data_IF_172217561091
#
_entry.id   IF_172217561091
#
_cell.length_a   1.000
_cell.length_b   1.000
_cell.length_c   1.000
_cell.angle_alpha   90.00
_cell.angle_beta   90.00
_cell.angle_gamma   90.00
#
_symmetry.space_group_name_H-M   'P 1'
#
loop_
_entity.id
_entity.type
_entity.pdbx_description
1 polymer ?
#
# COMPACT_ATOMS: atom_id res chain seq x y z
N UNK A 1 25.79 9.97 -20.52
CA UNK A 1 24.83 9.62 -19.64
C UNK A 1 23.29 9.06 -20.03
N UNK A 2 23.21 7.55 -19.64
CA UNK A 2 22.61 6.33 -20.35
C UNK A 2 21.17 7.23 -20.92
N UNK A 3 20.32 7.11 -22.00
CA UNK A 3 18.79 7.18 -21.92
C UNK A 3 18.18 6.10 -22.35
N UNK A 4 16.68 6.20 -21.77
CA UNK A 4 16.18 5.12 -21.73
C UNK A 4 16.19 4.06 -23.01
N UNK A 5 16.38 4.56 -23.96
CA UNK A 5 16.22 4.20 -25.35
C UNK A 5 17.80 3.20 -25.38
N UNK A 6 18.73 3.87 -24.76
CA UNK A 6 19.18 2.74 -25.04
C UNK A 6 19.87 2.08 -23.72
N UNK A 7 19.12 2.02 -23.03
CA UNK A 7 19.31 0.70 -21.63
C UNK A 7 17.86 -0.40 -22.09
N UNK A 8 16.96 -0.22 -22.84
CA UNK A 8 15.96 -0.45 -23.08
C UNK A 8 15.46 -1.33 -24.57
N UNK A 9 15.78 -2.76 -24.78
CA UNK A 9 14.90 -3.09 -26.16
C UNK A 9 13.20 -2.81 -26.36
N UNK A 10 12.91 -3.02 -27.31
CA UNK A 10 11.66 -2.44 -28.10
C UNK A 10 10.70 -2.86 -26.72
N UNK A 11 10.61 -3.88 -26.90
CA UNK A 11 9.44 -4.66 -25.30
C UNK A 11 9.19 -3.63 -24.18
N UNK A 12 10.62 -3.92 -24.15
CA UNK A 12 10.80 -2.80 -22.13
C UNK A 12 10.68 -1.63 -22.74
N UNK A 13 10.78 -0.97 -23.58
CA UNK A 13 10.56 0.34 -24.34
C UNK A 13 9.53 0.61 -24.21
N UNK A 14 8.53 -0.43 -24.79
CA UNK A 14 6.77 -0.49 -24.52
C UNK A 14 6.15 -0.33 -23.34
N UNK A 15 6.96 -1.43 -22.59
CA UNK A 15 6.28 -1.63 -21.18
C UNK A 15 6.49 0.27 -20.45
N UNK A 16 7.71 0.44 -20.32
CA UNK A 16 7.82 1.83 -19.49
C UNK A 16 6.81 2.87 -20.31
N UNK A 17 6.76 2.78 -21.27
CA UNK A 17 5.90 3.97 -22.20
C UNK A 17 4.53 3.54 -21.46
N UNK A 18 4.01 3.07 -21.24
CA UNK A 18 2.52 2.71 -20.68
C UNK A 18 2.46 3.31 -19.01
N UNK A 19 3.74 3.88 -18.29
CA UNK A 19 3.69 3.82 -17.53
C UNK A 19 4.39 5.42 -17.19
N UNK A 20 5.40 5.96 -18.18
CA UNK A 20 5.78 7.05 -17.91
C UNK A 20 4.97 8.51 -17.61
N UNK A 21 3.85 8.27 -17.85
CA UNK A 21 3.28 9.66 -17.96
C UNK A 21 1.92 9.63 -17.15
N UNK A 22 2.41 8.50 -16.05
CA UNK A 22 0.90 8.25 -15.16
C UNK A 22 0.83 9.37 -14.08
N UNK A 23 1.77 10.17 -13.65
CA UNK A 23 1.93 11.71 -13.43
C UNK A 23 1.30 11.87 -11.80
N UNK A 24 1.39 10.53 -10.95
CA UNK A 24 0.64 10.20 -9.78
C UNK A 24 1.37 11.12 -8.48
N UNK A 25 0.00 11.87 -8.41
CA UNK A 25 0.15 12.79 -6.78
C UNK A 25 -1.06 12.01 -5.88
N UNK A 26 -0.57 11.04 -5.38
CA UNK A 26 -1.53 10.91 -4.25
C UNK A 26 -1.05 11.81 -2.73
N UNK A 27 -2.35 11.10 -2.13
CA UNK A 27 -2.58 11.82 -0.58
C UNK A 27 -3.65 10.57 -0.27
N UNK A 28 -3.45 10.76 1.16
CA UNK A 28 -4.06 9.44 2.51
C UNK A 28 -5.00 10.19 3.17
N UNK A 29 -6.01 9.51 3.17
CA UNK A 29 -7.35 10.05 4.00
C UNK A 29 -7.86 9.52 4.76
N UNK A 30 -7.86 9.07 6.54
CA UNK A 30 -8.71 8.65 7.31
C UNK A 30 -10.36 9.46 7.17
N UNK A 31 -10.86 8.17 6.85
CA UNK A 31 -12.89 8.43 6.29
C UNK A 31 -13.13 8.46 7.89
N UNK A 32 -12.78 7.99 8.95
CA UNK A 32 -13.26 7.87 10.28
C UNK A 32 -12.48 7.71 11.06
N UNK A 33 -12.09 8.03 12.39
CA UNK A 33 -11.90 8.00 13.75
C UNK A 33 -12.18 6.15 14.42
N UNK A 34 -13.35 5.59 13.70
CA UNK A 34 -13.86 4.10 14.07
C UNK A 34 -13.07 2.65 13.13
N UNK A 35 -12.95 2.08 14.18
CA UNK A 35 -12.60 0.39 13.24
C UNK A 35 -14.18 -0.50 14.44
N UNK A 36 -14.19 -1.35 13.66
CA UNK A 36 -14.99 -2.53 13.72
C UNK A 36 -14.19 -3.77 14.23
N UNK A 37 -12.91 -3.86 13.83
CA UNK A 37 -11.85 -4.87 14.62
C UNK A 37 -10.81 -3.55 15.49
N UNK A 38 -10.09 -4.66 16.18
CA UNK A 38 -8.93 -4.31 17.06
C UNK A 38 -7.54 -5.07 16.99
N UNK A 39 -7.30 -5.26 15.84
CA UNK A 39 -5.97 -6.15 15.45
C UNK A 39 -4.66 -5.86 16.37
N UNK A 40 -4.10 -6.66 16.52
CA UNK A 40 -2.91 -7.04 17.31
C UNK A 40 -1.71 -6.48 16.48
N UNK A 41 -1.13 -4.83 16.75
CA UNK A 41 0.35 -4.14 16.10
C UNK A 41 -0.76 -3.12 14.93
N UNK A 42 -2.18 -2.79 15.27
CA UNK A 42 -2.67 -1.74 13.98
C UNK A 42 -2.05 -0.47 14.73
N UNK A 43 -1.23 0.13 13.86
CA UNK A 43 -0.74 1.29 14.27
C UNK A 43 -1.83 2.17 14.20
N UNK A 44 -3.15 2.35 13.56
CA UNK A 44 -4.08 3.51 13.87
C UNK A 44 -4.49 3.83 15.31
N UNK A 45 -4.69 2.65 15.96
CA UNK A 45 -4.99 2.94 17.34
C UNK A 45 -3.43 2.66 18.01
N UNK A 46 -2.35 2.09 17.89
CA UNK A 46 -1.28 1.91 18.71
C UNK A 46 -0.67 3.34 18.69
N UNK A 47 -0.69 4.04 17.97
CA UNK A 47 0.05 5.09 17.69
C UNK A 47 -0.47 6.58 17.86
N UNK A 48 -2.24 6.13 18.32
CA UNK A 48 -2.89 7.63 18.76
C UNK A 48 -3.58 8.47 17.30
N UNK A 49 -3.43 7.72 16.28
CA UNK A 49 -3.81 8.13 15.08
C UNK A 49 -5.18 8.41 14.86
N UNK A 50 -6.03 7.59 15.64
CA UNK A 50 -7.28 7.60 15.63
C UNK A 50 -8.39 9.07 16.64
N UNK A 51 -7.12 9.72 17.91
CA UNK A 51 -7.44 11.03 18.44
C UNK A 51 -7.49 12.23 18.02
N UNK A 52 -8.78 12.00 16.82
CA UNK A 52 -9.33 13.12 16.44
C UNK A 52 -10.99 13.69 17.02
N UNK A 53 -11.08 14.44 16.75
CA UNK A 53 -12.87 14.64 16.86
C UNK A 53 -13.46 14.41 15.69
N UNK A 54 -14.03 13.19 14.65
CA UNK A 54 -14.15 13.41 13.51
C UNK A 54 -15.14 14.51 12.95
N UNK A 55 -15.11 14.99 11.99
CA UNK A 55 -16.30 15.73 11.09
C UNK A 55 -17.34 14.76 10.27
N UNK A 56 -18.47 15.23 10.53
CA UNK A 56 -19.51 14.73 10.40
C UNK A 56 -20.49 15.13 9.08
N UNK A 57 -20.41 16.46 9.23
CA UNK A 57 -20.54 17.04 7.95
C UNK A 57 -20.40 16.51 6.55
N UNK A 58 -21.05 16.19 5.65
CA UNK A 58 -20.91 15.92 4.57
C UNK A 58 -20.63 16.63 3.32
N UNK A 59 -21.11 18.10 3.59
CA UNK A 59 -20.88 19.44 2.65
C UNK A 59 -19.20 20.29 3.02
N UNK A 60 -18.90 19.65 4.17
CA UNK A 60 -17.46 19.96 4.54
C UNK A 60 -16.80 19.02 4.06
N UNK A 61 -16.82 17.67 4.29
CA UNK A 61 -15.58 16.76 3.36
C UNK A 61 -15.62 17.13 2.14
N UNK A 62 -17.02 17.30 0.78
CA UNK A 62 -17.07 17.29 -0.31
C UNK A 62 -15.95 19.11 -0.43
N UNK A 63 -16.43 20.31 0.17
CA UNK A 63 -15.41 21.19 0.35
C UNK A 63 -14.28 21.11 0.35
N UNK A 64 -13.74 20.27 1.12
CA UNK A 64 -12.58 19.43 1.81
C UNK A 64 -11.48 19.10 0.43
N UNK A 65 -12.44 18.03 -0.35
CA UNK A 65 -12.06 16.95 -1.33
C UNK A 65 -11.55 17.70 -2.26
N UNK A 66 -12.60 18.57 -2.66
CA UNK A 66 -12.33 19.64 -3.68
C UNK A 66 -11.36 20.76 -3.96
N UNK A 67 -10.68 21.20 -2.58
CA UNK A 67 -9.74 21.80 -2.19
C UNK A 67 -8.57 20.60 -2.46
N UNK A 68 -8.51 19.49 -2.27
CA UNK A 68 -7.45 18.89 -2.49
C UNK A 68 -7.46 18.41 -3.85
N UNK A 69 -8.39 18.84 -4.61
CA UNK A 69 -8.30 18.41 -5.98
C UNK A 69 -7.51 19.78 -6.49
N UNK A 70 -7.94 20.69 -6.20
CA UNK A 70 -7.04 22.10 -6.72
C UNK A 70 -5.96 22.18 -6.52
N UNK A 71 -5.27 21.42 -5.02
CA UNK A 71 -3.99 21.45 -4.76
C UNK A 71 -3.28 19.95 -5.72
N UNK A 72 -4.02 19.63 -6.78
CA UNK A 72 -3.26 18.93 -7.42
C UNK A 72 -3.33 17.50 -7.10
N UNK A 73 -3.79 17.31 -6.21
CA UNK A 73 -4.06 15.53 -6.34
C UNK A 73 -4.86 14.95 -7.10
N UNK A 74 -4.42 13.75 -7.50
CA UNK A 74 -5.28 13.18 -8.82
C UNK A 74 -5.11 11.62 -8.45
N UNK A 75 -5.24 11.18 -6.95
CA UNK A 75 -5.29 10.08 -5.98
C UNK A 75 -5.67 9.89 -5.07
N UNK A 76 -6.74 9.42 -4.46
CA UNK A 76 -7.46 9.78 -3.20
C UNK A 76 -7.15 8.09 -2.44
N UNK A 77 -6.58 8.31 -1.66
CA UNK A 77 -6.18 6.57 -1.13
C UNK A 77 -7.13 6.94 0.15
N UNK A 78 -8.37 6.11 0.02
CA UNK A 78 -9.11 6.43 1.19
C UNK A 78 -8.67 5.26 2.24
N UNK A 79 -8.60 5.86 3.75
CA UNK A 79 -8.43 4.18 4.79
C UNK A 79 -9.00 4.96 6.31
N UNK A 80 -7.96 4.65 7.29
CA UNK A 80 -9.09 5.18 8.18
C UNK A 80 -8.80 3.88 9.50
N UNK A 81 -9.70 3.95 10.35
CA UNK A 81 -10.02 2.65 11.18
C UNK A 81 -10.33 1.50 10.16
N UNK A 82 -11.73 2.16 9.77
CA UNK A 82 -12.45 0.89 9.15
C UNK A 82 -13.18 2.28 7.74
N UNK A 83 -12.93 2.37 7.06
CA UNK A 83 -13.55 3.34 5.45
C UNK A 83 -14.93 3.16 5.38
N UNK A 84 -15.21 2.00 5.29
CA UNK A 84 -16.41 0.76 5.20
C UNK A 84 -17.98 1.63 6.27
N UNK A 85 -17.61 1.81 7.11
CA UNK A 85 -18.25 2.60 8.29
C UNK A 85 -18.61 3.98 7.64
N UNK A 86 -17.82 4.72 6.79
CA UNK A 86 -18.33 5.96 6.26
C UNK A 86 -18.80 5.94 4.73
N UNK A 87 -19.87 5.23 4.25
CA UNK A 87 -20.61 4.99 3.09
C UNK A 87 -20.46 6.59 2.01
N UNK A 88 -20.97 7.12 2.85
CA UNK A 88 -21.05 8.77 2.44
C UNK A 88 -19.85 9.48 1.80
N UNK A 89 -19.23 9.59 2.83
CA UNK A 89 -18.07 10.52 2.34
C UNK A 89 -16.95 9.12 1.87
N UNK A 90 -17.39 7.78 1.64
CA UNK A 90 -16.55 7.61 0.16
C UNK A 90 -17.68 7.78 -0.61
N UNK A 91 -18.15 7.81 -0.84
CA UNK A 91 -18.84 8.47 -2.48
C UNK A 91 -18.56 9.45 -2.33
N UNK A 92 -18.20 10.44 -2.02
CA UNK A 92 -18.28 12.18 -1.82
C UNK A 92 -16.72 12.28 -2.52
N UNK A 93 -15.57 11.28 -1.76
CA UNK A 93 -14.58 11.12 -2.68
C UNK A 93 -14.74 10.70 -4.10
N UNK A 94 -15.39 9.48 -4.11
CA UNK A 94 -15.58 8.66 -5.29
C UNK A 94 -15.76 9.43 -6.70
N UNK A 95 -17.22 10.34 -6.34
CA UNK A 95 -17.62 11.45 -7.17
C UNK A 95 -16.35 12.25 -7.85
N UNK A 96 -15.56 12.68 -6.98
CA UNK A 96 -14.67 13.96 -7.32
C UNK A 96 -13.29 13.71 -7.76
N UNK A 97 -12.69 12.67 -7.40
CA UNK A 97 -11.07 12.20 -7.43
C UNK A 97 -11.08 10.59 -7.72
N UNK A 98 -10.56 10.07 -8.47
CA UNK A 98 -9.98 8.90 -8.48
C UNK A 98 -9.77 8.29 -7.23
N UNK A 99 -10.09 7.17 -6.82
CA UNK A 99 -10.06 6.48 -5.61
C UNK A 99 -9.84 5.02 -5.20
N UNK A 100 -9.04 5.02 -4.30
CA UNK A 100 -8.87 3.56 -3.82
C UNK A 100 -9.31 3.47 -2.24
N UNK A 101 -9.94 2.48 -1.79
CA UNK A 101 -10.29 2.10 -0.25
C UNK A 101 -9.42 0.67 -0.22
N UNK A 102 -8.98 1.35 1.17
CA UNK A 102 -8.15 0.20 1.47
C UNK A 102 -9.58 -0.22 2.80
N UNK A 103 -9.75 -1.53 2.84
CA UNK A 103 -10.73 -2.14 3.93
C UNK A 103 -10.33 -3.48 4.78
N UNK A 104 -10.66 -3.69 6.01
CA UNK A 104 -11.00 -4.80 6.28
C UNK A 104 -11.42 -5.82 5.72
N UNK A 105 -12.44 -5.48 4.66
CA UNK A 105 -13.45 -6.41 4.04
C UNK A 105 -14.71 -6.87 4.86
N UNK A 106 -15.03 -6.43 5.75
CA UNK A 106 -16.15 -7.20 6.06
C UNK A 106 -17.50 -6.34 6.08
N UNK A 107 -17.49 -5.39 5.39
CA UNK A 107 -18.38 -4.65 4.86
C UNK A 107 -18.71 -4.59 3.34
N UNK A 108 -19.16 -4.78 2.55
CA UNK A 108 -19.35 -5.25 0.87
C UNK A 108 -19.27 -3.91 0.41
N UNK A 109 -18.64 -3.67 -0.54
CA UNK A 109 -19.06 -1.81 -0.91
C UNK A 109 -19.66 -2.72 -2.48
N UNK A 110 -20.72 -1.77 -2.71
CA UNK A 110 -21.80 -2.43 -3.52
C UNK A 110 -21.09 -1.49 -5.03
N UNK A 111 -21.24 -2.81 -6.18
CA UNK A 111 -21.05 -2.70 -7.27
C UNK A 111 -21.67 -1.28 -8.28
N UNK A 112 -22.80 -1.46 -7.44
CA UNK A 112 -23.73 -0.37 -8.29
C UNK A 112 -23.88 1.17 -8.14
N UNK A 113 -23.08 0.89 -6.49
CA UNK A 113 -22.32 2.38 -6.25
C UNK A 113 -21.24 2.56 -7.05
N UNK A 114 -20.35 1.80 -6.66
CA UNK A 114 -19.22 2.16 -6.93
C UNK A 114 -18.57 0.85 -7.55
N UNK A 115 -18.74 1.09 -9.02
CA UNK A 115 -18.62 0.09 -10.04
C UNK A 115 -17.18 -0.51 -9.94
N UNK A 116 -15.92 0.62 -10.10
CA UNK A 116 -14.64 0.63 -11.12
C UNK A 116 -13.97 0.74 -9.68
N UNK A 117 -14.46 1.18 -8.67
CA UNK A 117 -13.23 2.00 -7.28
C UNK A 117 -12.59 0.39 -6.81
N UNK A 118 -11.47 0.85 -7.08
CA UNK A 118 -10.65 -0.13 -6.30
C UNK A 118 -10.68 -0.60 -4.88
N UNK A 119 -10.55 -1.68 -4.56
CA UNK A 119 -10.58 -2.12 -3.38
C UNK A 119 -9.44 -2.95 -2.76
N UNK A 120 -8.63 -2.35 -2.07
CA UNK A 120 -7.31 -3.61 -1.12
C UNK A 120 -7.93 -3.98 -0.18
N UNK A 121 -7.79 -4.92 0.05
CA UNK A 121 -8.80 -6.02 1.46
C UNK A 121 -7.22 -6.31 2.07
N UNK A 122 -7.47 -5.58 3.44
CA UNK A 122 -6.53 -6.13 4.76
C UNK A 122 -6.53 -7.54 4.84
N UNK A 123 -5.58 -8.67 5.11
CA UNK A 123 -5.35 -10.06 5.00
C UNK A 123 -4.02 -9.82 6.18
N UNK A 124 -3.75 -10.77 6.99
CA UNK A 124 -2.65 -11.21 7.97
C UNK A 124 -2.96 -12.23 8.38
N UNK A 125 -3.36 -12.87 7.03
CA UNK A 125 -2.99 -14.51 6.99
C UNK A 125 -4.19 -15.77 7.05
N UNK A 126 -3.83 -16.64 7.30
CA UNK A 126 -5.33 -18.05 7.36
C UNK A 126 -6.14 -17.80 8.18
N UNK A 127 -7.03 -18.20 8.57
CA UNK A 127 -8.12 -18.49 9.32
C UNK A 127 -7.84 -18.12 10.94
N UNK A 128 -7.05 -19.14 10.96
CA UNK A 128 -6.74 -19.31 12.33
C UNK A 128 -5.34 -17.66 13.02
N UNK A 129 -4.85 -17.31 11.76
CA UNK A 129 -4.01 -15.73 11.68
C UNK A 129 -4.84 -15.15 12.00
N UNK A 130 -5.81 -14.97 11.28
CA UNK A 130 -6.92 -13.86 11.37
C UNK A 130 -7.34 -13.90 12.69
N UNK A 131 -8.23 -14.55 13.30
CA UNK A 131 -8.69 -14.95 14.74
C UNK A 131 -7.79 -14.30 15.72
N UNK A 132 -6.70 -14.61 15.42
CA UNK A 132 -5.26 -14.10 16.67
C UNK A 132 -5.23 -13.06 16.58
N UNK A 133 -4.61 -12.21 15.03
CA UNK A 133 -4.01 -10.97 15.04
C UNK A 133 -5.03 -10.18 14.63
N UNK A 134 -6.68 -10.48 14.29
CA UNK A 134 -7.76 -9.27 13.95
C UNK A 134 -8.89 -9.84 14.93
N UNK A 135 -9.05 -10.80 15.55
CA UNK A 135 -10.01 -11.17 16.29
C UNK A 135 -11.48 -11.58 16.11
N UNK A 136 -11.08 -12.18 14.59
CA UNK A 136 -12.02 -13.36 13.57
C UNK A 136 -11.39 -13.38 12.67
N UNK A 137 -12.15 -14.33 11.89
CA UNK A 137 -11.64 -15.19 10.33
C UNK A 137 -12.08 -14.11 9.42
N UNK A 138 -11.45 -13.06 8.85
CA UNK A 138 -12.06 -11.69 8.01
C UNK A 138 -11.87 -12.40 6.71
N UNK A 139 -10.92 -13.27 6.54
CA UNK A 139 -11.32 -14.00 5.35
C UNK A 139 -12.42 -14.44 4.74
N UNK A 140 -12.99 -15.20 5.66
CA UNK A 140 -14.00 -16.15 5.70
C UNK A 140 -15.49 -15.32 4.88
N UNK A 141 -15.39 -13.75 5.71
CA UNK A 141 -16.49 -13.43 5.34
C UNK A 141 -15.84 -12.07 4.09
N UNK A 142 -14.31 -11.54 4.08
CA UNK A 142 -14.25 -10.81 2.91
C UNK A 142 -14.33 -11.71 1.51
N UNK A 143 -13.83 -12.85 1.85
CA UNK A 143 -13.92 -13.99 0.06
C UNK A 143 -14.86 -13.87 -0.25
N UNK A 144 -16.22 -13.83 0.57
CA UNK A 144 -17.55 -14.19 0.31
C UNK A 144 -18.07 -13.00 -0.56
N UNK A 145 -17.54 -11.52 0.22
CA UNK A 145 -17.87 -10.29 -0.37
C UNK A 145 -17.46 -10.14 -1.54
N UNK A 146 -16.08 -10.33 -1.75
CA UNK A 146 -15.33 -10.08 -3.25
C UNK A 146 -15.19 -11.21 -4.26
N UNK A 147 -15.84 -12.01 -4.03
CA UNK A 147 -15.45 -13.56 -4.89
C UNK A 147 -15.48 -13.01 -6.21
N UNK A 148 -14.46 -13.32 -7.04
CA UNK A 148 -14.03 -13.04 -8.46
C UNK A 148 -14.24 -11.31 -8.89
N UNK A 149 -14.23 -10.55 -7.80
CA UNK A 149 -14.43 -8.92 -8.06
C UNK A 149 -13.00 -8.76 -8.88
N UNK A 150 -13.06 -7.87 -10.06
CA UNK A 150 -12.61 -7.66 -10.55
C UNK A 150 -11.22 -6.72 -10.42
N UNK A 151 -12.28 -5.86 -9.37
CA UNK A 151 -11.43 -4.40 -8.54
C UNK A 151 -11.17 -4.47 -7.33
N UNK A 152 -11.14 -5.93 -6.92
CA UNK A 152 -10.51 -5.86 -5.31
C UNK A 152 -9.22 -7.03 -5.52
N UNK A 153 -8.65 -7.15 -4.65
CA UNK A 153 -7.51 -7.40 -4.14
C UNK A 153 -7.33 -7.65 -2.80
N UNK A 154 -6.33 -8.70 -2.19
CA UNK A 154 -5.79 -8.72 -0.92
C UNK A 154 -4.21 -7.90 -0.59
N UNK A 155 -4.14 -7.62 0.42
CA UNK A 155 -3.10 -6.88 0.67
C UNK A 155 -3.43 -7.58 2.13
N UNK A 156 -1.75 -8.69 1.32
CA UNK A 156 -1.26 -9.75 2.42
C UNK A 156 -0.08 -9.01 3.64
N UNK A 157 -0.63 -8.91 4.39
CA UNK A 157 0.20 -8.07 5.57
C UNK A 157 1.05 -9.86 6.40
N UNK A 158 2.50 -9.90 5.47
CA UNK A 158 3.02 -11.26 6.16
C UNK A 158 3.87 -10.66 7.38
N UNK A 159 3.67 -11.97 8.04
CA UNK A 159 4.25 -11.12 10.20
C UNK A 159 5.57 -12.42 9.92
N UNK A 160 6.40 -12.26 10.98
CA UNK A 160 7.55 -13.57 11.43
C UNK A 160 7.68 -15.02 11.38
N UNK A 161 5.56 -14.94 12.20
CA UNK A 161 5.58 -16.57 12.31
C UNK A 161 5.04 -17.04 11.39
N UNK A 162 5.23 -16.28 10.01
CA UNK A 162 4.33 -16.90 8.66
C UNK A 162 5.07 -17.12 8.24
N UNK A 163 6.45 -17.05 7.83
CA UNK A 163 7.76 -17.78 7.30
C UNK A 163 7.35 -19.45 6.96
N UNK A 164 7.43 -20.13 5.51
CA UNK A 164 7.21 -21.14 4.89
C UNK A 164 5.79 -21.52 5.27
N UNK A 165 5.29 -20.49 5.06
CA UNK A 165 3.49 -20.67 5.63
C UNK A 165 2.41 -20.40 4.53
N UNK A 166 3.14 -19.26 3.32
CA UNK A 166 2.01 -17.91 2.75
C UNK A 166 1.17 -18.48 1.93
N UNK A 167 1.63 -19.96 1.35
CA UNK A 167 0.95 -20.51 -0.17
C UNK A 167 -0.48 -21.04 -0.08
N UNK A 168 -0.32 -21.37 1.28
CA UNK A 168 -1.72 -21.85 1.48
C UNK A 168 -3.01 -20.94 1.58
N UNK A 169 -2.08 -19.81 1.64
CA UNK A 169 -3.38 -18.25 1.80
C UNK A 169 -3.19 -17.77 0.84
N UNK A 170 -1.94 -17.82 -0.52
CA UNK A 170 -1.90 -17.15 -1.39
C UNK A 170 -3.50 -18.33 -1.96
N UNK A 171 -3.12 -19.68 -2.14
CA UNK A 171 -4.07 -20.55 -2.86
C UNK A 171 -5.21 -20.37 -2.72
N UNK A 172 -5.76 -20.51 -1.44
CA UNK A 172 -7.15 -19.68 -1.07
C UNK A 172 -7.74 -18.12 -1.92
N UNK A 173 -6.78 -17.39 -1.78
CA UNK A 173 -6.76 -16.26 -2.81
C UNK A 173 -7.27 -16.42 -3.98
N UNK A 174 -6.34 -17.04 -4.49
CA UNK A 174 -6.77 -17.61 -6.00
C UNK A 174 -7.87 -18.35 -6.26
N UNK A 175 -8.50 -19.16 -5.74
CA UNK A 175 -9.62 -20.22 -5.47
C UNK A 175 -10.93 -19.64 -5.49
N UNK A 176 -11.03 -18.16 -5.21
CA UNK A 176 -11.84 -17.18 -5.17
C UNK A 176 -11.47 -16.00 -6.21
N UNK A 177 -10.93 -16.44 -6.89
CA UNK A 177 -10.42 -15.21 -7.95
C UNK A 177 -10.14 -14.27 -7.99
N UNK A 178 -9.69 -14.09 -6.50
CA UNK A 178 -9.13 -12.80 -6.75
C UNK A 178 -7.12 -12.28 -7.17
N UNK A 179 -6.90 -11.38 -6.81
CA UNK A 179 -5.20 -11.05 -6.58
C UNK A 179 -4.88 -10.58 -5.64
N UNK A 180 -3.51 -10.72 -5.26
CA UNK A 180 -2.77 -10.52 -3.83
C UNK A 180 -1.46 -9.80 -3.83
N UNK A 181 -1.01 -8.62 -3.61
CA UNK A 181 0.11 -8.03 -3.15
C UNK A 181 0.76 -8.23 -1.84
N UNK A 182 1.91 -8.68 -1.68
CA UNK A 182 2.26 -9.33 -0.13
C UNK A 182 3.07 -7.78 0.52
N UNK A 183 2.79 -7.53 1.74
CA UNK A 183 3.63 -6.69 2.56
C UNK A 183 4.00 -7.01 3.74
N UNK A 184 5.07 -6.14 4.18
CA UNK A 184 5.14 -6.94 5.58
C UNK A 184 4.81 -6.21 6.57
N UNK A 185 4.96 -6.89 8.14
CA UNK A 185 4.33 -6.08 8.93
C UNK A 185 5.53 -5.55 9.37
N UNK A 186 5.44 -4.04 10.19
CA UNK A 186 6.73 -3.26 11.06
C UNK A 186 5.61 -3.12 12.03
N UNK A 187 6.64 -3.55 13.57
CA UNK A 187 6.52 -3.85 14.09
C UNK A 187 6.82 -2.27 15.03
N UNK A 188 5.84 -1.42 14.94
CA UNK A 188 5.88 0.03 15.95
C UNK A 188 5.71 0.06 17.21
N UNK A 189 5.22 -1.13 18.13
CA UNK A 189 4.93 -0.90 19.41
C UNK A 189 5.79 -2.03 20.01
N UNK A 190 6.38 -2.62 19.70
CA UNK A 190 7.20 -3.99 20.61
C UNK A 190 6.40 -4.81 20.93
N UNK A 191 5.20 -4.98 19.86
CA UNK A 191 4.15 -5.89 20.13
C UNK A 191 5.20 -7.11 19.77
N UNK A 192 5.02 -8.02 21.23
CA UNK A 192 6.00 -9.53 21.22
C UNK A 192 5.96 -10.52 20.10
N UNK A 193 7.12 -10.94 19.04
CA UNK A 193 6.83 -11.86 18.44
C UNK A 193 6.41 -11.25 16.60
N UNK A 194 6.62 -9.89 16.86
CA UNK A 194 6.64 -9.46 15.17
C UNK A 194 7.69 -8.89 15.20
N UNK A 195 8.71 -8.72 15.37
CA UNK A 195 10.47 -8.81 15.31
C UNK A 195 11.31 -9.18 13.97
N UNK A 196 11.60 -8.88 12.96
CA UNK A 196 11.90 -9.39 11.91
C UNK A 196 14.00 -9.75 11.74
N UNK A 197 13.80 -10.72 12.60
CA UNK A 197 15.20 -11.58 12.28
C UNK A 197 16.12 -11.60 10.90
N UNK A 198 16.92 -11.14 10.47
CA UNK A 198 17.77 -10.92 9.16
C UNK A 198 17.40 -12.70 8.24
N UNK A 199 17.50 -14.15 9.21
CA UNK A 199 17.10 -15.09 7.92
C UNK A 199 15.78 -15.05 8.36
N UNK A 200 15.21 -14.80 8.72
CA UNK A 200 13.45 -14.72 8.93
C UNK A 200 13.22 -13.87 7.05
N UNK A 201 13.99 -12.77 7.06
CA UNK A 201 13.94 -12.09 5.85
C UNK A 201 14.72 -12.65 4.64
N UNK A 202 15.56 -13.47 5.08
CA UNK A 202 16.07 -14.07 4.03
C UNK A 202 15.22 -14.86 3.11
N UNK A 203 14.47 -16.01 4.33
CA UNK A 203 13.75 -17.21 4.02
C UNK A 203 12.39 -17.10 3.27
N UNK A 204 11.91 -15.57 3.69
CA UNK A 204 10.41 -15.19 3.23
C UNK A 204 10.92 -14.38 1.72
N UNK A 205 12.19 -13.78 1.29
CA UNK A 205 12.19 -13.19 -0.06
C UNK A 205 12.49 -14.13 -1.14
N UNK A 206 13.22 -15.78 -0.47
CA UNK A 206 12.60 -17.00 -1.30
C UNK A 206 11.02 -17.38 -1.34
N UNK A 207 10.51 -17.57 -0.65
CA UNK A 207 9.37 -17.82 -0.59
C UNK A 207 8.39 -16.80 -1.31
N UNK A 208 8.53 -15.44 -1.25
CA UNK A 208 7.65 -14.72 -1.85
C UNK A 208 8.29 -15.00 -3.76
N UNK A 209 9.10 -15.09 -3.82
CA UNK A 209 10.01 -15.40 -5.40
C UNK A 209 8.66 -16.42 -5.82
N UNK A 210 9.53 -17.47 -5.18
CA UNK A 210 8.73 -18.99 -5.18
C UNK A 210 6.91 -19.03 -5.28
N UNK A 211 6.65 -18.41 -4.74
CA UNK A 211 5.37 -17.86 -4.82
C UNK A 211 4.32 -16.88 -5.98
N UNK A 212 5.50 -15.84 -6.26
CA UNK A 212 5.69 -15.44 -7.73
C UNK A 212 5.54 -15.90 -8.94
N UNK A 213 6.23 -17.10 -8.93
CA UNK A 213 6.81 -17.68 -10.07
C UNK A 213 5.57 -19.20 -9.98
N UNK A 214 5.36 -19.49 -9.05
CA UNK A 214 4.07 -20.55 -8.93
C UNK A 214 2.67 -19.39 -9.20
N UNK A 215 2.50 -18.58 -8.68
CA UNK A 215 1.10 -18.01 -9.41
C UNK A 215 1.23 -16.49 -10.09
N UNK A 216 1.69 -16.24 -10.99
CA UNK A 216 2.05 -15.50 -11.52
C UNK A 216 0.53 -14.44 -11.61
N UNK A 217 -0.37 -15.71 -12.38
CA UNK A 217 -1.48 -14.71 -12.39
C UNK A 217 -2.10 -13.91 -11.16
N UNK A 218 -2.11 -14.46 -10.20
CA UNK A 218 -2.53 -14.11 -8.56
C UNK A 218 -2.26 -13.41 -8.14
N UNK A 219 -0.47 -13.03 -8.35
CA UNK A 219 0.45 -12.31 -7.49
C UNK A 219 0.74 -10.92 -8.39
N UNK A 220 0.61 -9.75 -7.87
CA UNK A 220 0.65 -8.34 -8.13
C UNK A 220 2.00 -8.14 -7.83
N UNK A 221 3.24 -8.39 -7.87
CA UNK A 221 4.65 -8.23 -7.32
C UNK A 221 5.83 -8.08 -8.12
N UNK A 222 7.31 -7.91 -7.89
CA UNK A 222 8.26 -8.40 -9.13
C UNK A 222 9.57 -8.76 -7.45
N UNK A 223 10.17 -9.10 -7.99
CA UNK A 223 11.23 -9.83 -7.43
C UNK A 223 12.02 -8.72 -6.99
N UNK A 224 12.04 -7.74 -7.32
CA UNK A 224 13.53 -6.53 -7.13
C UNK A 224 12.71 -5.83 -5.82
N UNK A 225 11.17 -5.42 -5.77
CA UNK A 225 10.74 -5.54 -4.44
C UNK A 225 10.46 -6.17 -3.47
N UNK A 226 10.54 -7.77 -4.00
CA UNK A 226 10.80 -8.68 -2.94
C UNK A 226 12.26 -8.24 -1.89
N UNK A 227 13.28 -8.39 -2.82
CA UNK A 227 14.75 -7.71 -2.85
C UNK A 227 14.87 -6.76 -1.45
N UNK A 228 14.06 -5.48 -2.35
CA UNK A 228 14.35 -4.38 -1.72
C UNK A 228 13.69 -3.98 -0.46
N UNK A 229 12.19 -5.04 -0.05
CA UNK A 229 11.58 -4.80 0.83
C UNK A 229 12.06 -5.72 2.41
N UNK A 230 12.82 -6.81 1.80
CA UNK A 230 13.05 -7.83 3.08
C UNK A 230 14.58 -7.07 3.44
N UNK A 231 15.58 -6.94 2.37
CA UNK A 231 17.06 -6.33 2.77
C UNK A 231 16.56 -5.32 3.50
N UNK A 232 15.47 -3.98 2.96
CA UNK A 232 15.84 -3.02 3.08
C UNK A 232 17.05 -2.03 2.96
N UNK A 233 17.53 -2.80 1.42
CA UNK A 233 18.58 -1.99 0.36
C UNK A 233 18.42 -1.52 -0.83
N UNK A 234 18.41 -0.54 -1.60
CA UNK A 234 18.24 -0.28 -2.83
C UNK A 234 19.68 0.52 -3.17
N UNK A 235 20.01 -0.32 -4.49
CA UNK A 235 20.93 -0.02 -4.95
C UNK A 235 22.34 0.55 -4.22
N UNK A 236 22.58 -0.20 -3.03
CA UNK A 236 23.93 0.12 -1.86
C UNK A 236 23.26 1.29 -1.10
N UNK A 237 22.09 1.84 -0.95
CA UNK A 237 21.89 2.36 0.28
C UNK A 237 20.28 1.80 0.86
N UNK A 238 20.96 2.35 2.32
CA UNK A 238 19.73 2.03 3.21
C UNK A 238 18.93 2.46 3.62
N UNK A 239 17.32 1.68 3.37
CA UNK A 239 16.32 2.60 3.93
C UNK A 239 15.92 3.24 4.99
N UNK A 240 15.66 4.12 5.49
CA UNK A 240 15.29 4.86 6.71
C UNK A 240 14.17 6.18 6.44
N UNK A 241 14.61 6.96 7.46
CA UNK A 241 14.15 8.54 7.64
C UNK A 241 15.06 9.34 6.17
N UNK A 242 16.04 9.37 6.06
CA UNK A 242 16.67 9.70 4.79
C UNK A 242 16.41 9.54 3.30
N UNK A 243 15.75 8.06 3.65
CA UNK A 243 15.15 7.64 2.35
C UNK A 243 13.64 8.02 2.19
N UNK A 244 13.05 7.84 3.05
CA UNK A 244 11.53 7.70 2.82
C UNK A 244 10.56 8.74 2.20
N UNK A 245 10.40 7.91 1.00
CA UNK A 245 9.94 9.20 0.24
C UNK A 245 8.23 9.84 0.70
N UNK A 246 7.64 8.69 1.54
CA UNK A 246 6.11 9.37 1.96
C UNK A 246 6.14 9.58 3.48
N UNK A 247 6.72 10.38 2.98
CA UNK A 247 6.39 11.84 4.78
C UNK A 247 5.57 13.07 4.35
N UNK A 248 4.29 13.04 4.64
CA UNK A 248 3.70 14.97 4.93
C UNK A 248 4.60 16.05 4.51
N UNK A 249 4.29 16.66 3.35
CA UNK A 249 5.30 17.41 2.91
C UNK A 249 5.12 18.67 3.94
N UNK A 250 4.35 19.22 4.34
CA UNK A 250 4.52 19.91 5.77
C UNK A 250 5.47 19.76 6.83
N UNK A 251 5.59 18.62 6.60
CA UNK A 251 6.11 17.90 8.22
C UNK A 251 7.78 17.63 8.02
N UNK A 252 8.14 17.76 6.44
CA UNK A 252 9.44 17.04 6.31
C UNK A 252 10.59 18.43 5.95
N UNK A 253 11.08 18.10 7.65
CA UNK A 253 12.21 19.20 7.81
C UNK A 253 13.41 18.83 7.41
N UNK A 254 13.84 17.49 6.40
CA UNK A 254 14.94 17.14 6.09
C UNK A 254 16.42 18.10 5.51
N UNK A 255 17.23 18.34 5.40
CA UNK A 255 18.21 19.01 5.22
C UNK A 255 19.42 18.49 5.08
N UNK A 256 20.19 17.57 3.65
CA UNK A 256 19.25 18.28 2.68
C UNK A 256 17.85 17.65 2.07
N UNK A 257 16.97 18.08 1.11
CA UNK A 257 15.62 17.68 0.98
C UNK A 257 15.93 16.40 0.03
N UNK A 258 15.53 15.22 0.25
CA UNK A 258 15.33 14.19 -0.18
C UNK A 258 14.31 13.64 -1.14
N UNK A 259 14.13 12.90 -1.97
CA UNK A 259 13.37 12.82 -3.14
C UNK A 259 11.84 12.65 -2.47
N UNK A 260 10.76 12.95 -2.79
CA UNK A 260 9.41 12.74 -2.19
C UNK A 260 8.65 12.39 -3.04
N UNK A 261 7.33 11.65 -2.47
CA UNK A 261 5.95 11.82 -3.14
C UNK A 261 5.81 13.36 -3.97
N UNK A 262 5.01 13.71 -4.73
CA UNK A 262 4.88 15.02 -5.25
C UNK A 262 2.86 15.37 -4.29
N UNK A 263 2.86 16.43 -3.01
CA UNK A 263 2.10 16.88 -2.76
C UNK A 263 1.70 15.82 -1.81
N UNK A 264 2.58 15.07 -1.22
CA UNK A 264 1.66 13.76 -0.57
C UNK A 264 1.40 14.51 0.85
N UNK A 265 0.05 14.08 0.98
CA UNK A 265 -0.12 14.27 2.70
C UNK A 265 -1.07 13.01 3.17
N UNK A 266 -0.78 12.43 4.82
CA UNK A 266 -2.08 11.90 5.17
C UNK A 266 -2.64 12.88 6.07
N UNK A 267 -3.97 13.05 5.79
CA UNK A 267 -5.26 13.82 6.78
C UNK A 267 -6.03 12.70 7.86
N UNK A 268 -6.31 13.18 8.77
CA UNK A 268 -7.02 12.62 9.61
C UNK A 268 -8.71 13.17 8.86
N UNK A 269 -9.64 12.36 9.91
CA UNK A 269 -11.24 12.29 10.42
C UNK A 269 -11.39 13.63 10.14
N UNK A 270 -10.31 14.96 10.94
CA UNK A 270 -11.35 15.65 11.33
C UNK A 270 -11.22 17.08 10.35
N UNK A 271 -10.20 16.86 9.07
CA UNK A 271 -9.68 17.63 7.60
C UNK A 271 -8.99 18.80 8.22
N UNK A 272 -8.08 18.50 9.13
CA UNK A 272 -7.72 19.33 9.72
C UNK A 272 -6.15 18.99 9.95
N UNK A 273 -6.26 18.01 10.92
CA UNK A 273 -5.33 17.08 11.55
C UNK A 273 -4.10 16.15 10.10
N UNK A 274 -2.88 16.31 10.57
CA UNK A 274 -2.23 15.71 9.29
C UNK A 274 -0.96 14.88 9.86
N UNK A 275 -0.95 13.69 9.61
CA UNK A 275 -0.02 12.67 10.38
C UNK A 275 0.93 12.50 9.54
N UNK A 276 2.34 12.32 10.18
CA UNK A 276 3.47 12.29 9.67
C UNK A 276 4.22 11.58 8.30
N UNK A 277 3.50 10.44 8.27
CA UNK A 277 4.26 9.75 6.91
C UNK A 277 2.35 8.85 6.96
N UNK A 278 3.00 7.74 5.86
CA UNK A 278 1.76 7.00 4.89
C UNK A 278 1.32 5.85 6.43
N UNK A 279 2.33 5.65 7.35
CA UNK A 279 1.44 4.95 8.53
C UNK A 279 1.26 5.52 9.79
N UNK A 280 2.60 5.54 10.89
CA UNK A 280 2.38 6.25 12.32
C UNK A 280 3.20 7.13 12.48
N UNK A 281 2.88 8.01 13.24
CA UNK A 281 3.87 9.11 13.28
C UNK A 281 4.76 8.40 14.99
N UNK A 282 4.71 7.43 15.40
CA UNK A 282 5.87 6.35 16.09
C UNK A 282 6.70 5.85 15.42
N UNK A 283 6.23 5.56 13.99
CA UNK A 283 7.07 5.15 13.72
C UNK A 283 8.73 4.77 13.33
N UNK A 284 9.19 3.97 13.81
CA UNK A 284 10.93 3.68 13.67
C UNK A 284 11.11 3.30 12.21
N UNK A 285 11.79 4.46 11.56
CA UNK A 285 12.29 4.78 10.03
C UNK A 285 13.06 3.16 9.53
N UNK A 286 13.84 2.90 10.62
CA UNK A 286 15.21 2.00 10.40
C UNK A 286 14.58 0.70 10.31
N UNK A 287 13.44 0.16 11.03
CA UNK A 287 12.83 -0.64 10.67
C UNK A 287 11.56 -1.09 10.20
N UNK A 288 11.56 -0.02 9.41
CA UNK A 288 10.07 0.36 8.35
C UNK A 288 10.18 -0.64 7.54
N UNK A 289 8.59 -1.59 7.37
CA UNK A 289 8.62 -2.39 5.87
C UNK A 289 7.91 -2.23 5.69
N UNK A 290 7.03 -1.39 5.50
CA UNK A 290 5.70 -0.78 4.79
C UNK A 290 6.06 -0.76 3.23
N UNK A 291 4.98 -2.01 2.64
CA UNK A 291 5.27 -1.75 0.96
C UNK A 291 4.93 -0.65 0.40
N UNK A 292 3.92 0.28 0.59
CA UNK A 292 4.16 1.80 0.12
C UNK A 292 5.27 2.62 0.11
N UNK A 293 6.24 2.67 1.26
CA UNK A 293 6.83 3.32 2.03
C UNK A 293 8.57 2.78 0.52
N UNK A 294 8.25 1.28 0.68
CA UNK A 294 9.30 0.91 -0.47
C UNK A 294 9.27 1.12 -2.11
N UNK A 295 8.04 1.26 -2.44
CA UNK A 295 7.44 0.92 -3.90
C UNK A 295 7.57 2.30 -4.01
N UNK A 296 7.34 3.29 -3.08
CA UNK A 296 7.09 4.62 -3.52
C UNK A 296 9.11 5.00 -3.65
N UNK A 297 9.82 4.34 -2.92
CA UNK A 297 11.46 5.08 -2.77
C UNK A 297 12.08 4.25 -3.70
N UNK A 298 11.62 3.42 -4.61
CA UNK A 298 12.11 2.90 -5.70
C UNK A 298 11.54 3.76 -7.39
N UNK A 299 10.15 3.97 -6.78
CA UNK A 299 9.12 4.84 -8.15
C UNK A 299 10.23 6.62 -8.12
N UNK A 300 10.17 7.29 -6.76
CA UNK A 300 10.82 8.46 -6.86
C UNK A 300 12.32 8.23 -7.18
N UNK A 301 13.52 7.65 -7.11
CA UNK A 301 14.60 6.93 -7.66
C UNK A 301 15.11 6.26 -9.13
N UNK A 302 14.35 6.77 -9.95
CA UNK A 302 14.11 6.45 -11.38
C UNK A 302 15.62 6.77 -12.24
N UNK A 303 16.14 7.90 -11.85
CA UNK A 303 17.50 8.19 -12.10
C UNK A 303 18.66 7.53 -11.79
N UNK A 304 18.58 6.93 -10.83
CA UNK A 304 19.84 6.13 -10.36
C UNK A 304 19.48 4.84 -10.62
N UNK A 305 18.66 3.95 -11.42
CA UNK A 305 17.91 3.03 -12.11
C UNK A 305 18.51 3.15 -13.74
N UNK A 306 18.97 4.30 -14.10
CA UNK A 306 19.30 4.28 -15.24
C UNK A 306 21.45 4.33 -15.30
N UNK A 307 21.38 3.25 -14.91
CA UNK A 307 22.83 3.17 -14.71
C UNK A 307 23.35 1.47 -15.00
N UNK A 308 22.10 1.00 -15.53
CA UNK A 308 22.50 -0.63 -16.19
C UNK A 308 21.07 -0.98 -16.61
N UNK A 309 20.85 -1.73 -17.84
CA UNK A 309 19.54 -2.42 -18.47
C UNK A 309 18.53 -2.96 -17.19
N UNK A 310 19.47 -3.62 -16.61
CA UNK A 310 18.94 -4.59 -14.99
C UNK A 310 18.79 -3.51 -14.35
N UNK A 311 18.73 -2.76 -13.82
CA UNK A 311 18.17 -1.88 -12.93
C UNK A 311 17.05 -1.01 -13.04
N UNK A 312 17.13 -0.62 -14.67
CA UNK A 312 16.26 0.07 -15.57
C UNK A 312 14.63 -0.85 -15.56
N UNK A 313 15.03 -2.18 -16.24
CA UNK A 313 14.21 -3.15 -16.10
C UNK A 313 13.34 -3.47 -14.63
N UNK A 314 14.29 -3.36 -13.47
CA UNK A 314 13.50 -3.27 -12.21
C UNK A 314 12.63 -2.38 -12.18
N UNK A 315 13.02 -1.16 -12.17
CA UNK A 315 11.95 -0.05 -11.91
C UNK A 315 10.74 0.01 -12.79
N UNK A 316 11.13 -0.49 -13.60
CA UNK A 316 9.55 -0.50 -14.48
C UNK A 316 8.79 -1.33 -14.42
N UNK A 317 9.36 -2.64 -13.69
CA UNK A 317 8.45 -4.00 -12.72
C UNK A 317 7.69 -2.91 -12.01
N UNK A 318 8.58 -2.39 -10.69
CA UNK A 318 8.08 -2.12 -9.45
C UNK A 318 6.84 -0.90 -9.52
N UNK A 319 7.23 -0.28 -10.99
CA UNK A 319 6.15 0.81 -11.26
C UNK A 319 5.05 -0.05 -11.76
N UNK A 320 5.23 -0.72 -12.89
CA UNK A 320 4.16 -1.68 -13.59
C UNK A 320 3.34 -2.35 -12.19
N UNK A 321 3.92 -2.45 -11.34
CA UNK A 321 3.51 -3.52 -10.25
C UNK A 321 2.10 -2.35 -9.18
N UNK A 322 2.65 -1.00 -8.96
CA UNK A 322 2.10 -0.25 -8.43
C UNK A 322 0.91 0.15 -9.18
N UNK A 323 1.21 0.93 -10.69
CA UNK A 323 0.31 0.47 -11.52
C UNK A 323 -1.03 -0.26 -11.84
N UNK A 324 -0.52 -1.18 -11.72
CA UNK A 324 -1.93 -2.34 -11.66
C UNK A 324 -2.38 -2.61 -9.75
N UNK A 325 -1.88 -2.33 -9.28
CA UNK A 325 -2.75 -2.02 -7.90
C UNK A 325 -3.57 -0.68 -7.56
N UNK A 326 -3.24 0.05 -8.57
CA UNK A 326 -4.43 1.13 -8.80
C UNK A 326 -5.10 1.35 -9.70
N UNK A 327 -4.94 -0.17 -10.03
CA UNK A 327 -5.70 -0.47 -11.87
C UNK A 327 -5.38 1.12 -13.08
N UNK A 328 -4.07 1.70 -12.87
CA UNK A 328 -3.99 2.78 -14.04
C UNK A 328 -3.47 1.55 -15.21
N UNK A 329 -3.07 0.55 -14.99
CA UNK A 329 -2.89 -0.11 -15.97
C UNK A 329 -3.63 -1.77 -15.78
N UNK A 330 -3.84 -2.40 -16.74
CA UNK A 330 -4.33 -3.72 -16.83
C UNK A 330 -3.70 -4.49 -15.58
N UNK A 331 -3.95 -5.31 -15.31
CA UNK A 331 -3.32 -6.53 -14.09
C UNK A 331 -2.40 -7.53 -15.24
#
# INVERSE_FOLDING_TARGET
MNTISSLLNEDWHERYRRIANLNIRSSIYDLTNRCNLRCKGCFFFSSGEHIVTEEMDIEKWEHFIDKEKARGVNLAILIGGEPTLCMDRLEAFYKRLPTYCATNGLIKLSRDKFPDMMVGISLWGGGEDEKVLRGKDTFAVSSKNYEGDPYAYYLYTVTPRQVGKIEPVIKRIADVGLKVHLQLLSNDESVDGFYWRQGELDDLRLEMDEMLDHYPQTIISSKYYHEVITTGMMLGRRFGWQECPSVTESLDTRKPPVRRLIHFYRWAADLKTIHRCCTSATRDCSTCKDGAAHMSWIMVNKREHMNTTRDMQNWTEVYEMFAKLYRLIPW
#
